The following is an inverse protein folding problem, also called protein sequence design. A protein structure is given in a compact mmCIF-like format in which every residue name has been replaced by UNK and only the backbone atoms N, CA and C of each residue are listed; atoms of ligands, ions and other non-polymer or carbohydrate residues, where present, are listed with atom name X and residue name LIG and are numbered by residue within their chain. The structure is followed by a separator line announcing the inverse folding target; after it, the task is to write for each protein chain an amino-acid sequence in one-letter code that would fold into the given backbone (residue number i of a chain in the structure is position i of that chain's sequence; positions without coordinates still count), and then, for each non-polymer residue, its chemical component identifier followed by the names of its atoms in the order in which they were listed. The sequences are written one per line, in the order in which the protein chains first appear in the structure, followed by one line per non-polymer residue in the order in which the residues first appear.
data_IF_592029452355
#
_entry.id   IF_592029452355
#
_cell.length_a   1.000
_cell.length_b   1.000
_cell.length_c   1.000
_cell.angle_alpha   90.00
_cell.angle_beta   90.00
_cell.angle_gamma   90.00
#
_symmetry.space_group_name_H-M   'P 1'
#
loop_
_entity.id
_entity.type
_entity.pdbx_description
1 polymer ?
#
# COMPACT_ATOMS: atom_id res chain seq x y z
N UNK A 1 -14.18 14.88 -13.18
CA UNK A 1 -15.35 14.30 -11.63
C UNK A 1 -14.93 13.17 -11.03
N UNK A 2 -14.97 12.87 -9.84
CA UNK A 2 -14.66 12.19 -8.68
C UNK A 2 -15.15 11.58 -7.95
N UNK A 3 -15.22 10.19 -7.19
CA UNK A 3 -15.89 9.87 -6.01
C UNK A 3 -14.55 9.16 -5.19
N UNK A 4 -15.75 9.30 -3.93
CA UNK A 4 -14.72 8.10 -2.67
C UNK A 4 -15.44 7.48 -2.38
N UNK A 5 -14.78 6.00 -2.05
CA UNK A 5 -15.73 4.86 -1.87
C UNK A 5 -14.21 3.81 -1.47
N UNK A 6 -14.42 3.18 -0.14
CA UNK A 6 -13.58 2.63 0.74
C UNK A 6 -12.08 3.32 0.64
N UNK A 7 -11.28 3.03 0.03
CA UNK A 7 -9.78 3.26 0.93
C UNK A 7 -9.71 4.01 -0.52
N UNK A 8 -10.39 4.27 -1.41
CA UNK A 8 -9.60 4.86 -3.00
C UNK A 8 -10.68 6.06 -2.82
N UNK A 9 -10.05 7.40 -3.85
CA UNK A 9 -10.55 7.55 -4.64
C UNK A 9 -10.42 7.99 -5.85
N UNK A 10 -11.36 7.35 -6.84
CA UNK A 10 -11.49 7.28 -7.88
C UNK A 10 -11.88 8.53 -8.75
N UNK A 11 -11.15 8.99 -9.93
CA UNK A 11 -11.21 9.86 -10.79
C UNK A 11 -10.87 10.03 -12.45
N UNK A 12 -11.94 10.50 -13.02
CA UNK A 12 -11.85 10.58 -14.42
C UNK A 12 -10.60 11.92 -15.11
N UNK A 13 -9.27 11.30 -15.75
CA UNK A 13 -8.72 11.84 -16.40
C UNK A 13 -9.37 12.98 -17.37
N UNK A 14 -8.44 13.81 -18.35
CA UNK A 14 -8.98 14.55 -19.13
C UNK A 14 -8.92 13.69 -20.49
N UNK A 15 -8.00 12.33 -20.52
CA UNK A 15 -8.10 11.41 -21.71
C UNK A 15 -9.00 10.46 -21.45
N UNK A 16 -9.82 10.34 -20.22
CA UNK A 16 -11.11 9.68 -20.44
C UNK A 16 -10.53 8.80 -19.32
N UNK A 17 -9.66 7.99 -19.00
CA UNK A 17 -9.54 6.73 -18.07
C UNK A 17 -9.71 7.35 -16.61
N UNK A 18 -9.26 5.92 -15.72
CA UNK A 18 -9.74 6.31 -14.80
C UNK A 18 -8.17 6.43 -13.53
N UNK A 19 -8.27 7.27 -12.98
CA UNK A 19 -6.99 7.42 -11.82
C UNK A 19 -7.61 7.36 -10.73
N UNK A 20 -6.51 6.19 -10.21
CA UNK A 20 -6.97 5.96 -8.24
C UNK A 20 -5.81 6.51 -7.58
N UNK A 21 -6.56 7.07 -6.12
CA UNK A 21 -5.35 7.54 -5.45
C UNK A 21 -6.24 7.18 -3.82
N UNK A 22 -5.11 6.88 -2.91
CA UNK A 22 -5.51 6.50 -1.59
C UNK A 22 -6.26 7.87 -0.80
N UNK A 23 -7.58 7.17 -0.07
CA UNK A 23 -8.62 7.82 0.16
C UNK A 23 -8.71 7.61 1.63
N UNK A 24 -8.50 8.43 2.41
CA UNK A 24 -8.82 7.79 4.02
C UNK A 24 -9.82 8.86 4.87
N UNK A 25 -10.76 7.80 5.29
CA UNK A 25 -11.75 8.46 5.73
C UNK A 25 -11.40 9.44 7.03
N UNK A 26 -11.73 10.89 7.56
CA UNK A 26 -11.58 11.47 8.62
C UNK A 26 -11.93 10.87 10.31
N UNK A 27 -12.51 9.32 9.70
CA UNK A 27 -12.70 8.75 11.41
C UNK A 27 -11.82 7.64 11.36
N UNK A 28 -11.40 7.60 10.36
CA UNK A 28 -9.80 6.15 10.32
C UNK A 28 -8.98 6.83 11.64
N UNK A 29 -8.92 5.75 12.32
CA UNK A 29 -7.58 6.05 13.45
C UNK A 29 -6.69 5.61 13.20
N UNK A 30 -6.35 4.94 11.95
CA UNK A 30 -5.45 4.08 11.48
C UNK A 30 -3.96 3.80 12.71
N UNK A 31 -4.80 2.69 13.33
CA UNK A 31 -4.15 2.32 14.65
C UNK A 31 -2.94 1.60 14.03
N UNK A 32 -1.62 1.84 14.03
CA UNK A 32 -0.60 0.83 13.43
C UNK A 32 -0.25 0.27 15.21
N UNK A 33 0.25 -0.80 14.90
CA UNK A 33 0.81 -1.97 15.48
C UNK A 33 2.05 -1.29 16.50
N UNK A 34 2.24 -1.07 17.87
CA UNK A 34 3.63 -0.39 18.46
C UNK A 34 4.68 -1.53 18.38
N UNK A 35 6.17 -1.14 18.32
CA UNK A 35 7.09 -1.83 17.88
C UNK A 35 7.68 -2.89 19.24
N UNK A 36 7.25 -2.19 20.02
CA UNK A 36 7.91 -2.59 21.03
C UNK A 36 6.66 -3.54 21.94
N UNK A 37 5.54 -3.38 21.43
CA UNK A 37 4.17 -4.47 21.55
C UNK A 37 4.48 -6.03 22.02
N UNK A 38 3.73 -6.69 22.47
CA UNK A 38 3.41 -7.79 22.77
C UNK A 38 3.38 -9.07 21.40
N UNK A 39 3.72 -8.72 20.49
CA UNK A 39 3.91 -9.17 18.98
C UNK A 39 4.56 -10.42 18.66
N UNK A 40 5.01 -11.78 17.86
CA UNK A 40 5.84 -11.69 17.22
C UNK A 40 6.48 -10.60 16.27
N UNK A 41 7.88 -11.19 16.46
CA UNK A 41 8.24 -9.90 15.58
C UNK A 41 8.31 -10.29 13.94
N UNK A 42 8.24 -11.17 13.39
CA UNK A 42 7.79 -11.66 12.31
C UNK A 42 6.39 -10.69 11.36
N UNK A 43 5.29 -11.12 12.72
CA UNK A 43 4.46 -10.40 12.48
C UNK A 43 4.20 -8.86 12.04
N UNK A 44 4.99 -8.12 13.13
CA UNK A 44 5.15 -7.04 12.90
C UNK A 44 6.13 -6.62 11.71
N UNK A 45 7.43 -6.94 11.21
CA UNK A 45 7.84 -7.03 10.23
C UNK A 45 6.90 -6.96 8.85
N UNK A 46 5.73 -7.81 8.72
CA UNK A 46 5.26 -7.88 7.56
C UNK A 46 4.20 -6.71 7.56
N UNK A 47 4.24 -6.68 8.60
CA UNK A 47 2.81 -5.15 8.78
C UNK A 47 3.18 -3.88 7.95
N UNK A 48 4.15 -3.41 7.48
CA UNK A 48 4.93 -2.23 6.72
C UNK A 48 5.00 -2.81 5.17
N UNK A 49 4.99 -4.43 4.97
CA UNK A 49 5.00 -4.96 3.73
C UNK A 49 3.40 -4.98 3.15
N UNK A 50 2.29 -5.31 4.10
CA UNK A 50 1.15 -5.14 2.78
C UNK A 50 0.88 -4.03 3.14
N UNK A 51 1.17 -2.87 3.91
CA UNK A 51 0.86 -1.47 4.23
C UNK A 51 1.08 -0.59 3.19
N UNK A 52 2.41 -0.91 2.03
CA UNK A 52 2.86 -0.60 0.88
C UNK A 52 2.61 -1.02 -0.02
N UNK A 53 2.43 -2.66 0.14
CA UNK A 53 1.85 -2.88 -1.17
C UNK A 53 0.63 -2.63 -1.38
N UNK A 54 -0.29 -2.12 -0.42
CA UNK A 54 -1.75 -2.01 -0.14
C UNK A 54 -1.78 -0.27 -1.09
N UNK A 55 -1.19 0.42 -0.97
CA UNK A 55 -0.99 2.01 -1.14
C UNK A 55 -0.12 1.59 -2.96
N UNK A 56 0.22 0.77 -3.10
CA UNK A 56 1.09 0.84 -4.28
C UNK A 56 -0.07 0.08 -5.50
N UNK A 57 -0.52 -0.59 -5.19
CA UNK A 57 -2.30 -1.40 -5.42
C UNK A 57 -3.08 -0.15 -5.78
N UNK A 58 -3.20 0.64 -4.61
CA UNK A 58 -4.46 1.91 -4.81
C UNK A 58 -4.41 3.06 -5.40
N UNK A 59 -2.80 3.60 -5.37
CA UNK A 59 -2.46 4.66 -6.81
C UNK A 59 -2.55 4.53 -7.65
N UNK A 60 -2.59 4.60 -8.76
CA UNK A 60 -2.36 4.55 -9.99
C UNK A 60 -0.93 5.10 -10.27
N UNK A 61 -0.39 6.52 -10.16
CA UNK A 61 0.83 6.93 -10.44
C UNK A 61 2.07 6.76 -9.09
N UNK A 62 2.62 6.64 -9.78
CA UNK A 62 4.11 6.33 -8.97
C UNK A 62 3.92 7.48 -8.11
N UNK A 63 4.34 9.17 -8.66
CA UNK A 63 4.12 10.05 -7.71
C UNK A 63 3.26 9.98 -6.42
N UNK A 64 2.32 10.02 -6.83
CA UNK A 64 1.22 9.63 -5.57
C UNK A 64 1.53 8.25 -4.48
N UNK A 65 2.01 7.45 -5.30
CA UNK A 65 2.18 6.44 -4.30
C UNK A 65 3.63 7.52 -3.75
N UNK A 66 4.68 7.65 -4.06
CA UNK A 66 5.79 8.07 -3.51
C UNK A 66 5.33 8.84 -2.16
N UNK A 67 4.44 10.07 -2.51
CA UNK A 67 3.83 10.73 -1.86
C UNK A 67 3.06 10.18 -0.31
N UNK A 68 1.87 9.61 -0.32
CA UNK A 68 1.92 8.54 0.24
C UNK A 68 2.30 7.99 1.13
N UNK A 69 3.71 7.16 0.61
CA UNK A 69 4.39 6.08 1.03
C UNK A 69 5.30 6.87 1.55
N UNK A 70 5.31 8.08 2.02
CA UNK A 70 6.42 8.66 2.69
C UNK A 70 5.52 9.63 4.19
N UNK A 71 4.16 9.83 3.94
CA UNK A 71 3.36 9.70 5.07
C UNK A 71 3.24 8.39 5.95
N UNK A 72 3.25 7.72 5.39
CA UNK A 72 3.16 5.91 5.83
C UNK A 72 4.05 5.89 6.87
N UNK A 73 5.53 6.49 5.75
CA UNK A 73 6.79 5.73 6.36
C UNK A 73 6.94 6.71 8.07
N UNK A 74 6.31 8.28 7.98
CA UNK A 74 6.61 8.63 9.01
C UNK A 74 5.36 8.20 10.40
N UNK A 75 4.59 7.69 9.82
CA UNK A 75 3.30 7.22 10.87
C UNK A 75 4.23 6.00 11.64
N UNK A 76 4.60 5.06 11.13
CA UNK A 76 5.50 3.89 11.33
C UNK A 76 6.77 4.22 11.81
N UNK A 77 7.39 5.42 12.09
CA UNK A 77 8.31 6.18 12.73
C UNK A 77 7.95 6.08 14.28
N UNK A 78 6.66 6.99 13.84
CA UNK A 78 5.98 7.11 15.48
C UNK A 78 5.72 6.26 16.36
N UNK A 79 5.20 4.96 15.60
CA UNK A 79 5.27 3.98 16.25
C UNK A 79 6.85 2.59 16.44
N UNK A 80 7.95 3.60 16.71
CA UNK A 80 9.17 2.78 16.83
C UNK A 80 9.49 2.24 16.04
N UNK A 81 9.38 1.95 14.35
CA UNK A 81 9.33 0.56 13.58
C UNK A 81 10.71 1.00 13.23
N UNK A 82 11.97 0.16 13.04
CA UNK A 82 13.34 -0.14 12.70
C UNK A 82 13.14 0.56 10.99
N UNK A 83 14.40 1.97 11.05
CA UNK A 83 14.63 2.24 9.45
C UNK A 83 14.50 1.27 8.29
N UNK A 84 15.43 0.20 8.77
CA UNK A 84 16.02 -1.21 7.78
C UNK A 84 14.44 -1.70 7.53
N UNK A 85 13.78 -2.11 8.25
CA UNK A 85 12.49 -2.65 8.14
C UNK A 85 11.94 -1.80 7.37
N UNK A 86 11.48 -1.01 7.20
CA UNK A 86 10.61 -0.01 6.46
C UNK A 86 11.28 0.11 5.09
N UNK A 87 12.69 0.37 4.94
CA UNK A 87 13.11 0.96 3.55
C UNK A 87 12.83 -0.55 3.05
N UNK A 88 13.16 -1.71 3.43
CA UNK A 88 12.83 -3.21 2.87
C UNK A 88 11.61 -3.16 2.35
N UNK A 89 10.61 -3.10 3.19
CA UNK A 89 8.97 -2.99 2.99
C UNK A 89 8.51 -1.97 1.07
N UNK A 90 9.30 -0.89 1.38
CA UNK A 90 8.91 0.15 0.70
C UNK A 90 9.84 -0.14 -0.25
N UNK A 91 10.64 -0.47 -0.35
CA UNK A 91 11.60 -1.28 -2.09
C UNK A 91 10.72 -2.67 -2.56
N UNK A 92 10.10 -3.66 -1.59
CA UNK A 92 9.88 -3.97 -2.45
C UNK A 92 8.09 -3.46 -2.95
N UNK A 93 7.62 -2.70 -2.65
CA UNK A 93 6.58 -2.36 -2.97
C UNK A 93 6.90 -1.52 -4.62
N UNK A 94 7.92 -0.83 -4.32
CA UNK A 94 8.43 0.12 -5.07
C UNK A 94 8.44 -0.95 -6.31
N UNK A 95 9.38 -1.83 -5.99
CA UNK A 95 9.93 -2.66 -7.65
C UNK A 95 8.87 -3.88 -7.51
N UNK A 96 7.58 -3.60 -7.17
CA UNK A 96 6.12 -4.60 -7.60
C UNK A 96 5.07 -3.91 -8.31
N UNK A 97 4.88 -4.34 -9.84
CA UNK A 97 4.02 -3.79 -10.71
C UNK A 97 2.83 -3.57 -10.05
N UNK A 98 2.22 -2.57 -10.57
CA UNK A 98 0.47 -2.10 -9.97
C UNK A 98 -0.33 -3.51 -10.65
N UNK A 99 0.32 -3.97 -11.86
CA UNK A 99 -0.89 -5.30 -12.70
C UNK A 99 -1.21 -6.35 -11.71
N UNK A 100 0.32 -6.58 -11.02
CA UNK A 100 0.32 -7.59 -10.61
C UNK A 100 -0.04 -7.85 -9.03
N UNK A 101 -0.30 -6.69 -8.51
CA UNK A 101 -1.34 -6.88 -7.69
C UNK A 101 -2.78 -6.55 -7.96
N UNK A 102 -3.41 -6.12 -8.79
CA UNK A 102 -4.63 -5.98 -9.12
C UNK A 102 -4.85 -7.41 -9.80
N UNK A 103 -4.35 -8.28 -10.90
CA UNK A 103 -4.18 -9.46 -10.86
C UNK A 103 -4.82 -10.24 -9.42
N UNK A 104 -5.55 -11.55 -9.98
CA UNK A 104 -6.30 -12.13 -9.00
C UNK A 104 -5.48 -13.22 -9.04
N UNK A 105 -5.16 -13.80 -7.95
CA UNK A 105 -3.96 -15.22 -7.94
C UNK A 105 -4.64 -16.76 -8.31
N UNK A 106 -5.78 -16.27 -8.25
CA UNK A 106 -6.92 -17.74 -9.11
C UNK A 106 -5.69 -17.53 -11.00
N UNK A 107 -5.21 -16.72 -11.52
CA UNK A 107 -5.27 -17.19 -12.86
C UNK A 107 -3.78 -17.26 -12.79
N UNK A 108 -2.98 -17.35 -11.73
CA UNK A 108 -1.57 -17.67 -11.98
C UNK A 108 -1.09 -19.44 -11.44
N UNK A 109 -2.25 -20.51 -11.55
CA UNK A 109 -2.30 -22.14 -11.54
C UNK A 109 -2.77 -22.09 -12.80
N UNK A 110 -3.10 -21.75 -13.49
CA UNK A 110 -3.66 -22.55 -15.13
C UNK A 110 -2.83 -22.70 -15.97
N UNK A 111 -1.26 -21.82 -15.87
CA UNK A 111 -0.43 -21.87 -16.40
C UNK A 111 1.28 -22.52 -16.61
N UNK A 112 1.36 -23.53 -16.04
CA UNK A 112 1.72 -24.26 -15.76
C UNK A 112 2.40 -25.94 -15.94
N UNK A 113 1.25 -26.32 -16.73
CA UNK A 113 1.39 -27.76 -17.00
C UNK A 113 0.38 -27.60 -19.04
N UNK A 114 1.33 -27.30 -19.46
CA UNK A 114 1.51 -27.14 -20.73
C UNK A 114 2.64 -27.18 -21.52
#
# INVERSE_FOLDING_TARGET
RSINFLDVTISITEDGTFHSTLYRKSTATNSLLHWTSHHPRSLKEVIPVGQYLRLRRNCSDIQDFTLKAKQLRQHFKEKGYPNRCLKKAYKRALQTERSDLLCDFSKKITNKDA
#
